data_IF_923069613662
#
_entry.id   IF_923069613662
#
_cell.length_a   1.000
_cell.length_b   1.000
_cell.length_c   1.000
_cell.angle_alpha   90.00
_cell.angle_beta   90.00
_cell.angle_gamma   90.00
#
_symmetry.space_group_name_H-M   'P 1'
#
loop_
_entity.id
_entity.type
_entity.pdbx_description
1 polymer ?
#
# COMPACT_ATOMS: atom_id res chain seq x y z
N UNK A 1 -0.82 68.14 43.23
CA UNK A 1 0.98 67.85 43.45
C UNK A 1 0.55 66.48 43.47
N UNK A 2 -0.37 65.83 42.39
CA UNK A 2 -0.82 64.53 42.13
C UNK A 2 0.86 64.08 41.05
N UNK A 3 1.10 62.87 42.17
CA UNK A 3 2.68 61.58 41.84
C UNK A 3 1.85 61.57 40.42
N UNK A 4 2.37 61.24 38.90
CA UNK A 4 2.23 60.47 37.75
C UNK A 4 3.21 59.25 38.36
N UNK A 5 2.84 58.20 38.52
CA UNK A 5 3.29 57.17 38.16
C UNK A 5 3.62 56.30 36.50
N UNK A 6 5.11 56.91 36.30
CA UNK A 6 5.78 56.06 35.07
C UNK A 6 5.84 54.39 35.42
N UNK A 7 4.88 53.82 34.62
CA UNK A 7 4.38 52.85 34.36
C UNK A 7 5.80 52.03 33.43
N UNK A 8 6.76 51.36 33.87
CA UNK A 8 7.70 50.96 33.17
C UNK A 8 7.27 49.68 31.92
N UNK A 9 7.31 50.53 30.83
CA UNK A 9 6.88 49.47 29.92
C UNK A 9 8.02 48.52 29.80
N UNK A 10 8.04 47.77 29.96
CA UNK A 10 9.89 46.82 30.08
C UNK A 10 9.33 45.86 28.81
N UNK A 11 9.08 46.28 27.75
CA UNK A 11 8.81 46.05 26.53
C UNK A 11 9.89 44.75 26.26
N UNK A 12 10.13 43.60 27.21
CA UNK A 12 11.08 42.44 26.75
C UNK A 12 11.34 42.38 25.43
N UNK A 13 12.41 43.31 24.51
CA UNK A 13 12.91 43.16 23.37
C UNK A 13 13.32 41.60 23.11
N UNK A 14 12.49 41.12 22.25
CA UNK A 14 12.53 39.44 21.81
C UNK A 14 14.11 39.93 20.56
N UNK A 15 15.11 40.09 20.96
CA UNK A 15 15.86 40.13 20.09
C UNK A 15 15.66 38.80 18.74
N UNK A 16 15.92 39.19 17.94
CA UNK A 16 16.39 38.27 16.53
C UNK A 16 17.22 36.90 16.84
N UNK A 17 18.23 37.59 17.64
CA UNK A 17 19.53 36.88 18.50
C UNK A 17 18.79 36.17 19.62
N UNK A 18 17.95 36.24 20.37
CA UNK A 18 17.29 35.43 21.67
C UNK A 18 16.39 34.46 20.76
N UNK A 19 15.89 35.23 19.64
CA UNK A 19 14.81 34.03 18.99
C UNK A 19 15.73 32.83 18.14
N UNK A 20 16.80 33.26 17.68
CA UNK A 20 17.81 32.23 16.93
C UNK A 20 17.98 31.12 18.19
N UNK A 21 18.83 31.81 19.45
CA UNK A 21 19.30 30.95 20.36
C UNK A 21 18.17 30.08 20.92
N UNK A 22 16.46 30.59 21.12
CA UNK A 22 15.73 29.86 21.62
C UNK A 22 15.38 28.59 20.96
N UNK A 23 15.77 29.11 19.32
CA UNK A 23 15.18 28.35 18.29
C UNK A 23 16.25 26.85 18.66
N UNK A 24 17.77 27.30 18.11
CA UNK A 24 18.75 26.19 18.17
C UNK A 24 18.32 25.66 19.46
N UNK A 25 18.44 26.17 20.70
CA UNK A 25 18.07 25.30 21.92
C UNK A 25 17.08 24.28 21.61
N UNK A 26 16.00 24.25 21.03
CA UNK A 26 14.35 23.47 20.92
C UNK A 26 15.01 22.11 20.14
N UNK A 27 16.11 22.81 18.75
CA UNK A 27 16.61 21.94 17.77
C UNK A 27 17.35 20.83 18.64
N UNK A 28 18.11 20.90 19.11
CA UNK A 28 19.49 20.69 20.30
C UNK A 28 18.22 19.66 21.04
N UNK A 29 17.65 19.88 22.00
CA UNK A 29 16.85 19.55 22.93
C UNK A 29 15.87 18.23 22.32
N UNK A 30 14.91 18.67 20.96
CA UNK A 30 14.60 17.72 20.37
C UNK A 30 15.45 16.25 19.92
N UNK A 31 16.53 16.70 19.35
CA UNK A 31 17.78 15.97 18.69
C UNK A 31 18.32 14.50 19.87
N UNK A 32 18.24 15.57 21.20
CA UNK A 32 18.94 15.07 22.73
C UNK A 32 17.59 13.80 22.66
N UNK A 33 16.16 14.26 22.88
CA UNK A 33 15.31 13.25 23.04
C UNK A 33 14.99 12.13 21.84
N UNK A 34 15.23 12.69 20.68
CA UNK A 34 15.34 11.32 19.55
C UNK A 34 16.32 10.18 19.80
N UNK A 35 17.66 10.63 20.26
CA UNK A 35 18.97 9.58 20.22
C UNK A 35 18.16 8.69 21.16
N UNK A 36 17.93 8.88 22.78
CA UNK A 36 17.45 7.71 23.61
C UNK A 36 16.29 6.70 23.37
N UNK A 37 15.77 7.07 22.22
CA UNK A 37 14.90 6.08 21.67
C UNK A 37 15.14 5.62 20.72
N UNK A 38 16.14 6.06 20.18
CA UNK A 38 16.51 5.56 18.60
C UNK A 38 17.57 4.45 19.47
N UNK A 39 18.38 4.91 20.25
CA UNK A 39 19.19 3.92 21.11
C UNK A 39 18.43 2.66 21.81
N UNK A 40 16.92 3.13 22.22
CA UNK A 40 16.13 1.71 22.78
C UNK A 40 15.84 1.16 21.40
N UNK A 41 15.34 1.42 20.60
CA UNK A 41 14.96 0.72 19.39
C UNK A 41 16.57 -0.30 19.11
N UNK A 42 17.51 0.19 18.52
CA UNK A 42 18.50 -0.36 18.47
C UNK A 42 18.78 -1.48 19.44
N UNK A 43 18.85 -1.16 20.68
CA UNK A 43 19.51 -2.37 21.80
C UNK A 43 18.22 -3.86 21.74
N UNK A 44 16.96 -2.77 21.74
CA UNK A 44 16.06 -4.08 21.37
C UNK A 44 16.06 -5.05 19.98
N UNK A 45 16.60 -4.51 19.20
CA UNK A 45 16.83 -5.27 17.85
C UNK A 45 17.85 -6.37 17.92
N UNK A 46 19.22 -5.60 18.78
CA UNK A 46 20.29 -6.46 18.98
C UNK A 46 20.19 -7.75 19.72
N UNK A 47 19.37 -7.52 21.11
CA UNK A 47 19.06 -7.91 21.84
C UNK A 47 18.26 -9.76 21.20
N UNK A 48 17.05 -9.12 19.87
CA UNK A 48 16.26 -9.99 19.28
C UNK A 48 16.86 -10.68 18.18
N UNK A 49 17.89 -9.98 17.44
CA UNK A 49 18.67 -9.94 16.12
C UNK A 49 19.67 -11.90 16.92
N UNK A 50 20.27 -11.74 17.92
CA UNK A 50 21.09 -12.87 18.57
C UNK A 50 20.21 -14.03 18.85
N UNK A 51 18.78 -14.00 19.37
CA UNK A 51 17.84 -15.43 19.55
C UNK A 51 17.76 -15.79 18.01
N UNK A 52 17.11 -14.77 17.39
CA UNK A 52 16.44 -15.32 15.81
C UNK A 52 17.34 -16.10 15.21
N UNK A 53 18.45 -15.11 14.93
CA UNK A 53 19.54 -16.16 14.22
C UNK A 53 20.17 -17.28 15.19
N UNK A 54 20.30 -17.53 16.38
CA UNK A 54 20.35 -19.26 16.79
C UNK A 54 19.34 -19.48 16.67
N UNK A 55 18.35 -19.19 16.91
CA UNK A 55 16.88 -20.37 16.78
C UNK A 55 16.79 -20.63 15.14
N UNK A 56 17.04 -20.19 13.72
CA UNK A 56 17.65 -20.09 12.57
C UNK A 56 18.12 -21.05 12.11
N UNK A 57 19.39 -20.75 12.78
CA UNK A 57 20.98 -21.73 12.54
C UNK A 57 20.04 -22.92 13.08
N UNK A 58 19.65 -23.61 14.85
CA UNK A 58 19.32 -24.60 15.00
C UNK A 58 18.50 -25.26 14.06
N UNK A 59 17.98 -24.33 13.48
CA UNK A 59 16.75 -25.14 12.73
C UNK A 59 16.86 -25.55 11.23
N UNK A 60 17.82 -24.36 10.54
CA UNK A 60 18.04 -24.47 9.10
C UNK A 60 18.12 -25.94 8.18
N UNK A 61 19.07 -26.39 8.84
CA UNK A 61 19.46 -27.94 8.30
C UNK A 61 18.43 -28.86 8.25
N UNK A 62 17.22 -28.72 8.88
CA UNK A 62 16.24 -29.48 9.23
C UNK A 62 15.02 -28.79 7.95
N UNK A 63 14.89 -27.67 8.15
CA UNK A 63 14.09 -26.54 7.34
C UNK A 63 14.63 -27.33 5.64
N UNK A 64 15.64 -26.99 5.40
CA UNK A 64 17.02 -27.15 4.05
C UNK A 64 15.99 -28.91 3.52
N UNK A 65 16.26 -29.96 4.19
CA UNK A 65 16.42 -31.21 4.19
C UNK A 65 14.83 -31.21 3.82
N UNK A 66 13.45 -30.51 4.01
CA UNK A 66 12.02 -30.79 3.96
C UNK A 66 12.08 -30.23 2.49
N UNK A 67 12.42 -29.20 2.77
CA UNK A 67 12.32 -28.16 1.01
C UNK A 67 12.63 -28.74 0.20
N UNK A 68 14.06 -29.88 0.25
CA UNK A 68 14.69 -30.22 -0.76
C UNK A 68 13.65 -31.67 -0.92
N UNK A 69 13.03 -32.23 0.08
CA UNK A 69 12.29 -33.21 -0.06
C UNK A 69 11.00 -32.97 -1.22
N UNK A 70 10.49 -32.04 -0.64
CA UNK A 70 9.44 -31.54 -1.02
C UNK A 70 9.94 -31.04 -2.83
N UNK A 71 11.07 -30.23 -3.02
CA UNK A 71 11.12 -30.08 -4.13
C UNK A 71 11.03 -31.47 -5.45
N UNK A 72 11.71 -32.04 -4.83
CA UNK A 72 11.68 -33.78 -5.87
C UNK A 72 10.19 -34.32 -5.69
N UNK A 73 9.11 -33.89 -4.83
CA UNK A 73 8.09 -34.13 -5.02
C UNK A 73 7.28 -33.40 -5.77
N UNK A 74 7.51 -32.45 -6.34
CA UNK A 74 6.89 -31.13 -6.73
C UNK A 74 7.43 -31.39 -7.83
N UNK A 75 8.81 -32.01 -8.39
CA UNK A 75 9.18 -31.99 -9.56
C UNK A 75 8.45 -33.15 -10.55
N UNK A 76 8.14 -34.12 -9.19
CA UNK A 76 7.65 -35.80 -10.02
C UNK A 76 5.64 -35.10 -10.17
N UNK A 77 4.98 -34.36 -9.44
CA UNK A 77 3.87 -33.61 -9.72
C UNK A 77 3.73 -32.89 -11.07
N UNK A 78 4.74 -32.26 -11.42
CA UNK A 78 4.93 -31.27 -12.43
C UNK A 78 4.60 -31.95 -14.15
N UNK A 79 5.90 -33.27 -13.68
CA UNK A 79 5.51 -34.21 -15.11
C UNK A 79 4.12 -34.95 -15.16
N UNK A 80 3.91 -35.64 -13.71
CA UNK A 80 2.21 -35.91 -13.94
C UNK A 80 1.10 -35.28 -14.15
N UNK A 81 1.14 -33.76 -13.93
CA UNK A 81 0.46 -32.74 -14.33
C UNK A 81 0.28 -32.56 -16.01
N UNK A 82 1.60 -32.39 -16.15
CA UNK A 82 2.13 -32.26 -17.82
C UNK A 82 1.37 -33.48 -18.68
N UNK A 83 1.71 -34.30 -18.22
CA UNK A 83 1.18 -35.48 -18.84
C UNK A 83 -0.30 -36.20 -18.75
N UNK A 84 -0.46 -35.72 -17.43
CA UNK A 84 -2.58 -35.62 -17.51
C UNK A 84 -3.00 -34.88 -18.46
N UNK A 85 -2.49 -33.42 -18.43
CA UNK A 85 -2.87 -32.58 -19.11
C UNK A 85 -1.77 -32.09 -20.41
N UNK A 86 -1.84 -32.23 -21.69
CA UNK A 86 -1.21 -31.77 -22.22
C UNK A 86 -1.17 -30.74 -23.24
N UNK A 87 -2.43 -29.68 -22.92
CA UNK A 87 -2.31 -28.50 -23.07
C UNK A 87 -2.76 -27.76 -21.98
N UNK A 88 -1.83 -28.07 -20.43
CA UNK A 88 -1.66 -27.04 -19.45
C UNK A 88 -1.64 -25.93 -19.86
N UNK A 89 -0.76 -25.55 -20.48
CA UNK A 89 -0.31 -24.18 -20.83
C UNK A 89 -1.01 -23.14 -21.41
N UNK A 90 -1.93 -23.59 -22.68
CA UNK A 90 -2.99 -22.86 -22.96
C UNK A 90 -3.91 -22.73 -21.97
N UNK A 91 -4.45 -23.62 -20.95
CA UNK A 91 -5.41 -23.66 -20.36
C UNK A 91 -5.21 -22.58 -19.21
N UNK A 92 -4.13 -22.54 -18.53
CA UNK A 92 -3.28 -21.74 -17.61
C UNK A 92 -3.12 -20.36 -17.99
N UNK A 93 -2.53 -20.08 -18.86
CA UNK A 93 -2.43 -18.77 -19.42
C UNK A 93 -3.33 -17.93 -20.03
N UNK A 94 -4.43 -18.62 -20.52
CA UNK A 94 -6.14 -18.46 -20.54
C UNK A 94 -6.97 -18.23 -20.27
N UNK A 95 -6.66 -18.85 -18.90
CA UNK A 95 -7.77 -18.64 -18.08
C UNK A 95 -7.15 -18.21 -15.87
N UNK A 96 -5.93 -18.29 -16.22
CA UNK A 96 -5.38 -17.51 -14.57
C UNK A 96 -4.43 -16.40 -15.06
N UNK A 97 -3.34 -16.50 -15.86
CA UNK A 97 -2.73 -15.20 -16.10
C UNK A 97 -3.39 -14.19 -16.66
N UNK A 98 -4.20 -14.07 -17.68
CA UNK A 98 -4.71 -13.37 -17.76
C UNK A 98 -5.90 -12.88 -16.89
N UNK A 99 -6.11 -13.24 -16.00
CA UNK A 99 -7.13 -12.72 -15.38
C UNK A 99 -6.26 -12.27 -13.71
N UNK A 100 -4.84 -12.63 -13.63
CA UNK A 100 -4.16 -12.32 -13.00
C UNK A 100 -3.88 -10.64 -13.46
N UNK A 101 -3.44 -10.73 -14.97
CA UNK A 101 -3.47 -9.42 -15.56
C UNK A 101 -4.29 -8.75 -15.41
N UNK A 102 -5.78 -8.97 -15.72
CA UNK A 102 -6.68 -8.03 -15.70
C UNK A 102 -7.33 -7.27 -13.95
N UNK A 103 -7.10 -8.30 -12.99
CA UNK A 103 -6.45 -7.65 -11.92
C UNK A 103 -5.51 -6.51 -11.57
N UNK A 104 -4.30 -6.95 -11.87
CA UNK A 104 -3.03 -6.04 -11.66
C UNK A 104 -3.22 -4.79 -12.49
N UNK A 105 -3.69 -4.80 -13.77
CA UNK A 105 -4.42 -3.57 -14.65
C UNK A 105 -5.46 -2.90 -13.90
N UNK A 106 -6.45 -3.05 -13.28
CA UNK A 106 -7.00 -2.70 -12.38
C UNK A 106 -6.82 -2.17 -11.36
N UNK A 107 -5.38 -2.52 -10.36
CA UNK A 107 -4.85 -1.77 -9.48
C UNK A 107 -4.20 -0.63 -10.31
N UNK A 108 -3.46 -0.85 -11.03
CA UNK A 108 -2.85 0.02 -11.51
C UNK A 108 -3.51 1.35 -11.90
N UNK A 109 -4.75 1.23 -12.62
CA UNK A 109 -5.38 1.83 -13.02
C UNK A 109 -6.08 2.39 -11.82
N UNK A 110 -6.40 2.37 -10.81
CA UNK A 110 -7.00 2.39 -9.44
C UNK A 110 -6.09 3.75 -9.09
N UNK A 111 -4.64 2.83 -8.63
CA UNK A 111 -3.53 3.36 -8.17
C UNK A 111 -3.42 4.73 -8.79
N UNK A 112 -3.51 5.03 -9.64
CA UNK A 112 -3.13 6.26 -11.04
C UNK A 112 -4.21 7.38 -10.64
N UNK A 113 -5.22 6.53 -10.46
CA UNK A 113 -6.65 7.69 -10.43
C UNK A 113 -6.57 8.37 -8.89
N UNK A 114 -6.25 7.83 -8.38
CA UNK A 114 -6.12 8.02 -6.63
C UNK A 114 -4.80 9.21 -6.26
N UNK A 115 -3.78 9.19 -7.89
CA UNK A 115 -2.50 9.47 -7.83
C UNK A 115 -2.57 11.11 -8.77
N UNK A 116 -3.69 11.09 -9.47
CA UNK A 116 -3.97 12.50 -10.21
C UNK A 116 -4.59 13.33 -9.23
N UNK A 117 -5.67 12.83 -8.28
CA UNK A 117 -5.70 14.10 -7.24
C UNK A 117 -4.81 14.78 -6.02
N UNK A 118 -3.31 14.20 -6.07
CA UNK A 118 -2.69 14.37 -5.00
C UNK A 118 -1.63 15.65 -5.41
N UNK A 119 -1.37 16.48 -5.01
CA UNK A 119 0.19 16.92 -4.65
C UNK A 119 1.21 16.47 -4.60
N UNK A 120 2.54 17.10 -5.22
CA UNK A 120 3.48 16.38 -5.31
C UNK A 120 4.20 16.18 -4.01
N UNK A 121 4.27 16.94 -2.74
CA UNK A 121 4.68 17.02 -1.29
C UNK A 121 3.87 15.40 -0.85
N UNK A 122 2.13 15.60 -0.68
CA UNK A 122 1.37 14.61 -0.86
C UNK A 122 1.57 13.14 -1.45
N UNK A 123 2.29 12.54 -2.82
CA UNK A 123 2.99 12.00 -3.40
C UNK A 123 3.93 11.35 -2.80
N UNK A 124 4.80 12.12 -2.33
CA UNK A 124 6.36 12.26 -1.85
C UNK A 124 6.02 11.27 -0.33
N UNK A 125 5.11 11.92 0.07
CA UNK A 125 4.67 11.59 2.03
C UNK A 125 4.57 10.19 1.31
N UNK A 126 3.01 10.20 0.41
CA UNK A 126 2.66 8.42 0.04
C UNK A 126 3.69 7.79 0.19
N UNK A 127 4.61 7.69 -1.03
CA UNK A 127 5.46 7.16 -1.19
C UNK A 127 6.32 6.80 -0.34
N UNK A 128 7.19 7.84 0.59
CA UNK A 128 8.06 7.43 1.64
C UNK A 128 7.11 6.71 2.73
N UNK A 129 5.88 6.73 3.18
CA UNK A 129 5.44 5.89 3.83
C UNK A 129 5.12 4.42 3.38
N UNK A 130 4.47 4.53 2.36
CA UNK A 130 4.56 2.65 1.47
C UNK A 130 6.12 2.09 1.62
N UNK A 131 7.02 2.72 1.02
CA UNK A 131 8.24 2.44 1.30
C UNK A 131 8.61 1.57 2.72
N UNK A 132 8.53 2.72 3.54
CA UNK A 132 8.61 2.26 4.93
C UNK A 132 8.30 1.36 5.38
N UNK A 133 6.76 1.13 4.88
CA UNK A 133 5.96 0.15 5.22
C UNK A 133 6.24 -1.03 4.41
N UNK A 134 6.50 -1.05 3.51
CA UNK A 134 7.49 -2.25 2.62
C UNK A 134 8.40 -2.64 3.32
N UNK A 135 9.28 -1.93 3.77
CA UNK A 135 10.27 -2.53 4.84
C UNK A 135 10.34 -3.20 5.83
N UNK A 136 9.52 -2.54 6.84
CA UNK A 136 9.03 -2.99 7.58
C UNK A 136 8.35 -4.23 7.64
N UNK A 137 7.71 -4.44 7.05
CA UNK A 137 7.11 -6.14 6.51
C UNK A 137 8.23 -6.73 6.59
N UNK A 138 9.40 -6.54 5.58
CA UNK A 138 10.11 -7.17 4.85
C UNK A 138 11.05 -7.73 6.52
N UNK A 139 11.05 -6.83 7.53
CA UNK A 139 12.21 -6.79 8.54
C UNK A 139 11.40 -7.72 9.57
N UNK A 140 9.90 -7.91 9.26
CA UNK A 140 9.07 -8.37 10.40
C UNK A 140 9.06 -9.89 9.75
N UNK A 141 8.92 -10.20 8.12
CA UNK A 141 8.79 -11.59 7.93
C UNK A 141 10.49 -12.06 8.01
N UNK A 142 11.45 -11.69 7.94
CA UNK A 142 13.21 -11.66 8.63
C UNK A 142 12.69 -12.25 10.07
N UNK A 143 12.25 -11.37 10.41
CA UNK A 143 12.20 -11.95 11.82
C UNK A 143 11.21 -13.41 12.70
N UNK A 144 10.32 -13.35 11.72
CA UNK A 144 9.10 -14.28 11.71
C UNK A 144 9.52 -15.72 10.55
N UNK A 145 11.12 -15.63 10.17
CA UNK A 145 11.41 -16.39 8.56
C UNK A 145 11.25 -17.84 9.06
N UNK A 146 11.89 -18.86 10.26
CA UNK A 146 11.95 -20.17 10.61
C UNK A 146 9.96 -20.26 10.69
N UNK A 147 9.33 -19.37 11.40
CA UNK A 147 7.97 -19.79 11.32
C UNK A 147 7.49 -20.02 9.94
N UNK A 148 7.69 -18.78 9.18
CA UNK A 148 7.10 -18.73 8.00
C UNK A 148 7.96 -19.68 6.86
N UNK A 149 8.54 -20.12 7.00
CA UNK A 149 8.94 -21.34 6.05
C UNK A 149 8.51 -22.57 6.40
N UNK A 150 8.73 -22.89 7.50
CA UNK A 150 8.12 -24.23 8.22
C UNK A 150 6.47 -24.01 8.48
N UNK A 151 6.29 -23.31 8.02
CA UNK A 151 4.05 -23.11 7.97
C UNK A 151 4.11 -23.06 6.38
N UNK A 152 5.06 -22.60 5.60
CA UNK A 152 4.67 -22.50 4.00
C UNK A 152 5.33 -23.83 3.69
N UNK A 153 6.07 -24.81 4.09
CA UNK A 153 6.26 -26.26 3.59
C UNK A 153 5.19 -27.23 4.13
N UNK A 154 4.84 -26.12 5.25
CA UNK A 154 3.08 -27.39 5.35
C UNK A 154 2.45 -27.38 4.50
N UNK A 155 1.92 -25.98 4.03
CA UNK A 155 0.97 -25.95 2.83
C UNK A 155 1.27 -26.06 1.97
N UNK A 156 2.83 -26.01 1.44
CA UNK A 156 3.16 -26.65 0.29
C UNK A 156 2.51 -28.24 0.19
N UNK A 157 3.16 -29.06 1.10
CA UNK A 157 2.91 -30.69 1.37
C UNK A 157 1.50 -30.86 1.42
N UNK A 158 0.57 -29.92 1.83
CA UNK A 158 -0.98 -30.07 1.41
C UNK A 158 -1.70 -29.83 0.43
N UNK A 159 -1.10 -28.85 -0.34
CA UNK A 159 -1.11 -28.58 -2.05
C UNK A 159 -0.89 -29.69 -2.68
N UNK A 160 0.36 -30.39 -2.68
CA UNK A 160 1.08 -31.72 -2.99
C UNK A 160 0.15 -32.73 -3.41
N UNK A 161 -0.53 -33.12 -1.71
CA UNK A 161 -1.26 -34.21 -1.37
C UNK A 161 -2.78 -33.68 -2.36
N UNK A 162 -3.32 -32.74 -1.94
CA UNK A 162 -4.33 -32.66 -2.70
C UNK A 162 -4.43 -32.94 -4.71
N UNK A 163 -3.09 -31.80 -5.18
CA UNK A 163 -2.83 -32.28 -6.62
C UNK A 163 -2.83 -34.13 -6.46
N UNK A 164 -1.98 -34.92 -5.83
CA UNK A 164 -1.82 -36.01 -5.81
C UNK A 164 -3.53 -36.55 -5.97
N UNK A 165 -4.52 -36.64 -5.07
CA UNK A 165 -5.75 -36.73 -5.00
C UNK A 165 -6.47 -36.62 -6.62
N UNK A 166 -6.29 -34.73 -6.74
CA UNK A 166 -7.04 -34.84 -7.99
C UNK A 166 -6.97 -35.64 -9.49
N UNK A 167 -5.67 -35.56 -9.27
CA UNK A 167 -4.75 -36.79 -10.86
C UNK A 167 -5.16 -38.52 -10.77
N UNK A 168 -6.37 -38.72 -9.85
CA UNK A 168 -6.52 -40.21 -10.19
C UNK A 168 -7.72 -39.53 -10.38
N UNK A 169 -8.45 -38.79 -11.49
CA UNK A 169 -9.61 -38.57 -11.88
C UNK A 169 -8.86 -38.22 -13.17
N UNK A 170 -9.68 -38.39 -14.45
CA UNK A 170 -9.29 -36.99 -15.69
C UNK A 170 -8.76 -36.06 -15.30
N UNK A 171 -7.95 -35.29 -15.72
CA UNK A 171 -6.89 -34.10 -15.25
C UNK A 171 -8.06 -33.30 -14.74
N UNK A 172 -8.12 -32.67 -13.38
CA UNK A 172 -8.90 -31.90 -13.06
C UNK A 172 -8.26 -30.25 -13.61
N UNK A 173 -8.94 -29.42 -14.35
CA UNK A 173 -8.37 -28.56 -14.11
C UNK A 173 -8.21 -27.43 -12.72
N UNK A 174 -8.35 -28.14 -11.62
CA UNK A 174 -8.01 -27.45 -10.74
C UNK A 174 -6.68 -27.78 -10.24
N UNK A 175 -6.13 -29.08 -10.72
CA UNK A 175 -5.01 -30.09 -10.16
C UNK A 175 -3.95 -28.52 -11.22
N UNK A 176 -4.32 -28.50 -11.91
CA UNK A 176 -3.16 -27.35 -13.11
C UNK A 176 -3.16 -25.88 -12.11
N UNK A 177 -4.60 -25.51 -11.86
CA UNK A 177 -4.41 -24.48 -10.95
C UNK A 177 -3.68 -24.19 -9.68
N UNK A 178 -4.19 -25.10 -9.07
CA UNK A 178 -3.37 -25.51 -7.58
C UNK A 178 -1.72 -25.35 -8.27
N UNK A 179 -1.60 -26.51 -8.62
CA UNK A 179 0.24 -26.52 -9.03
C UNK A 179 0.72 -24.98 -9.10
N UNK A 180 0.30 -24.81 -10.73
CA UNK A 180 0.76 -23.34 -11.55
C UNK A 180 0.85 -21.58 -10.46
N UNK A 181 -0.54 -21.96 -9.89
CA UNK A 181 -0.89 -20.89 -9.51
C UNK A 181 -0.97 -20.81 -7.82
N UNK A 182 -1.05 -22.02 -6.96
CA UNK A 182 -0.62 -21.61 -5.50
C UNK A 182 0.14 -22.16 -5.08
N UNK A 183 0.65 -23.79 -5.55
CA UNK A 183 1.93 -24.26 -5.36
C UNK A 183 3.66 -23.63 -5.61
N UNK A 184 3.63 -23.90 -6.73
CA UNK A 184 5.00 -23.75 -7.61
C UNK A 184 5.48 -22.25 -7.23
N UNK A 185 4.84 -21.41 -6.68
CA UNK A 185 5.20 -19.80 -7.06
C UNK A 185 5.88 -19.71 -5.82
N UNK A 186 5.35 -20.01 -4.60
CA UNK A 186 5.66 -19.92 -3.46
C UNK A 186 6.91 -21.16 -3.07
N UNK A 187 6.73 -22.19 -3.88
CA UNK A 187 7.88 -22.81 -3.43
C UNK A 187 9.22 -22.51 -3.82
N UNK A 188 8.84 -21.92 -4.98
CA UNK A 188 10.60 -21.21 -5.93
C UNK A 188 10.72 -20.18 -4.96
N UNK A 189 9.74 -19.51 -4.47
CA UNK A 189 10.52 -18.01 -3.01
C UNK A 189 11.02 -18.36 -2.18
N UNK A 190 10.95 -20.19 -1.58
CA UNK A 190 11.65 -20.59 -0.43
C UNK A 190 12.42 -21.24 -0.93
N UNK A 191 13.16 -21.43 -2.34
CA UNK A 191 14.03 -21.89 -2.52
C UNK A 191 15.45 -20.85 -1.69
N UNK A 192 16.97 -22.23 -1.40
CA UNK A 192 17.80 -21.79 -1.16
C UNK A 192 18.17 -21.33 -1.64
N UNK A 193 19.39 -20.33 -1.95
CA UNK A 193 20.51 -19.86 -2.66
C UNK A 193 21.37 -21.05 -3.65
N UNK A 194 21.44 -20.53 -4.59
CA UNK A 194 22.08 -21.13 -5.80
C UNK A 194 21.10 -22.45 -6.14
N UNK A 195 19.89 -22.90 -5.42
CA UNK A 195 18.88 -23.55 -6.18
C UNK A 195 18.66 -23.68 -7.24
N UNK A 196 18.59 -24.24 -8.57
CA UNK A 196 17.99 -24.45 -9.85
C UNK A 196 16.95 -24.77 -9.60
N UNK A 197 15.56 -24.25 -9.40
CA UNK A 197 13.97 -24.53 -9.50
C UNK A 197 13.42 -23.75 -10.64
N UNK A 198 13.26 -24.70 -11.59
CA UNK A 198 12.37 -24.18 -13.58
C UNK A 198 11.29 -23.08 -12.37
N UNK A 199 11.26 -21.87 -13.10
CA UNK A 199 10.14 -21.14 -12.36
C UNK A 199 8.80 -21.54 -13.59
N UNK A 200 8.73 -22.46 -14.49
CA UNK A 200 7.67 -22.09 -15.40
C UNK A 200 6.68 -21.06 -16.07
N UNK A 201 6.24 -21.01 -16.78
CA UNK A 201 5.60 -20.05 -17.32
C UNK A 201 5.15 -18.71 -16.30
N UNK A 202 5.30 -18.60 -15.11
CA UNK A 202 5.10 -17.47 -14.32
C UNK A 202 6.22 -17.27 -14.24
N UNK A 203 6.85 -15.40 -14.56
CA UNK A 203 8.24 -14.93 -13.98
C UNK A 203 8.04 -15.43 -12.53
N UNK A 204 9.72 -15.38 -12.10
CA UNK A 204 9.62 -15.66 -10.16
C UNK A 204 9.49 -14.07 -9.77
N UNK A 205 8.50 -13.89 -8.93
CA UNK A 205 9.08 -12.47 -8.56
C UNK A 205 10.12 -12.71 -7.49
N UNK A 206 11.02 -11.09 -7.22
CA UNK A 206 12.26 -11.23 -6.28
C UNK A 206 11.88 -12.03 -5.33
N UNK A 207 13.03 -12.70 -4.63
CA UNK A 207 13.13 -13.08 -3.16
C UNK A 207 12.21 -12.44 -1.95
N UNK A 208 11.15 -12.77 -1.51
CA UNK A 208 10.68 -12.32 -0.64
C UNK A 208 10.55 -12.55 0.49
N UNK A 209 11.03 -12.46 1.96
CA UNK A 209 10.58 -13.24 2.97
C UNK A 209 9.50 -13.97 3.13
N UNK A 210 8.84 -15.24 3.56
CA UNK A 210 9.87 -15.80 4.15
C UNK A 210 11.01 -17.03 3.42
N UNK A 211 11.88 -16.91 2.98
CA UNK A 211 12.99 -17.65 2.35
C UNK A 211 13.92 -18.31 2.99
N UNK A 212 14.80 -19.08 2.44
CA UNK A 212 15.48 -20.27 3.12
C UNK A 212 17.40 -19.45 2.72
N UNK A 213 17.33 -18.68 3.77
CA UNK A 213 18.62 -17.87 3.97
C UNK A 213 19.67 -18.62 4.11
N UNK A 214 20.84 -18.38 3.73
CA UNK A 214 21.91 -19.44 4.30
C UNK A 214 22.23 -19.34 5.90
N UNK A 215 22.49 -20.18 6.87
CA UNK A 215 22.53 -19.71 7.96
C UNK A 215 23.53 -18.54 8.45
N UNK A 216 24.73 -18.45 7.74
CA UNK A 216 25.71 -17.39 8.31
C UNK A 216 25.26 -16.27 7.39
N UNK A 217 24.33 -16.21 6.17
CA UNK A 217 24.10 -14.83 5.58
C UNK A 217 22.87 -13.87 6.57
N UNK A 218 22.31 -14.64 7.09
CA UNK A 218 20.83 -14.45 8.19
C UNK A 218 20.98 -13.45 9.18
N UNK A 219 21.96 -13.49 9.95
CA UNK A 219 21.90 -12.06 10.94
C UNK A 219 22.20 -10.89 9.63
N UNK A 220 23.17 -11.34 8.84
CA UNK A 220 23.68 -9.91 8.28
C UNK A 220 22.52 -9.26 7.41
N UNK A 221 21.42 -10.73 6.61
CA UNK A 221 19.75 -10.30 6.22
C UNK A 221 19.17 -9.37 7.23
N UNK A 222 19.14 -9.39 8.38
CA UNK A 222 18.24 -9.03 9.72
C UNK A 222 18.82 -7.67 9.36
N UNK A 223 20.02 -7.53 9.48
CA UNK A 223 20.70 -5.85 9.64
C UNK A 223 20.60 -5.56 7.97
N UNK A 224 20.76 -5.35 6.90
CA UNK A 224 20.05 -5.10 5.81
C UNK A 224 18.46 -4.18 5.88
N UNK A 225 17.91 -5.50 6.30
CA UNK A 225 16.57 -5.20 6.20
C UNK A 225 16.19 -3.81 7.52
N UNK A 226 16.63 -4.21 8.68
CA UNK A 226 16.94 -2.97 10.02
C UNK A 226 17.28 -1.79 9.57
N UNK A 227 18.37 -1.72 8.68
CA UNK A 227 18.88 -0.69 7.70
C UNK A 227 17.94 0.06 7.00
N UNK A 228 17.73 -0.71 6.24
CA UNK A 228 16.61 -0.16 5.18
C UNK A 228 15.47 0.51 5.79
N UNK A 229 14.67 -0.35 6.71
CA UNK A 229 13.50 0.04 7.26
C UNK A 229 13.77 1.53 8.03
N UNK A 230 14.63 1.32 8.63
CA UNK A 230 15.32 2.95 9.61
C UNK A 230 15.31 3.91 8.28
N UNK A 231 16.37 3.77 7.40
CA UNK A 231 16.20 4.72 6.25
C UNK A 231 14.79 4.93 6.06
N UNK A 232 13.62 4.45 5.68
CA UNK A 232 12.93 4.45 5.47
C UNK A 232 11.99 5.22 6.13
N UNK A 233 11.85 5.10 7.66
CA UNK A 233 11.19 5.43 8.29
C UNK A 233 11.69 6.67 8.48
N UNK A 234 12.99 7.17 8.23
CA UNK A 234 13.11 8.62 8.14
C UNK A 234 12.93 9.10 7.23
N UNK A 235 13.36 8.41 5.70
CA UNK A 235 12.25 9.39 4.75
C UNK A 235 10.71 9.60 4.87
N UNK A 236 10.35 8.96 5.18
CA UNK A 236 8.91 9.21 5.65
C UNK A 236 8.46 10.23 6.29
N UNK A 237 9.38 10.05 8.10
CA UNK A 237 9.66 11.39 8.71
C UNK A 237 9.89 12.79 7.73
N UNK A 238 10.44 12.64 7.33
CA UNK A 238 11.50 14.26 6.61
C UNK A 238 9.91 14.62 5.92
N UNK A 239 9.49 13.39 4.97
CA UNK A 239 8.19 13.48 3.83
C UNK A 239 7.48 14.10 4.55
N UNK A 240 6.81 13.63 5.40
CA UNK A 240 5.66 13.81 6.79
C UNK A 240 5.96 15.61 7.06
N UNK A 241 7.20 16.04 7.49
CA UNK A 241 7.38 16.98 7.81
C UNK A 241 7.09 18.06 7.06
N UNK A 242 7.85 17.91 5.69
CA UNK A 242 7.89 18.71 4.56
C UNK A 242 6.54 18.94 4.23
N UNK A 243 5.43 17.88 4.34
CA UNK A 243 3.78 17.98 3.76
C UNK A 243 2.99 19.22 5.21
N UNK A 244 3.79 18.56 5.75
CA UNK A 244 2.69 19.17 7.38
C UNK A 244 3.33 20.90 7.09
N UNK A 245 4.28 21.29 6.59
CA UNK A 245 4.81 22.57 6.81
C UNK A 245 4.39 23.19 5.14
N UNK A 246 4.26 22.71 4.59
CA UNK A 246 2.89 23.22 3.37
C UNK A 246 2.29 21.67 2.75
N UNK A 247 1.02 21.35 3.03
CA UNK A 247 0.27 20.73 3.07
C UNK A 247 -0.10 21.07 1.16
N UNK A 248 0.24 20.05 0.13
CA UNK A 248 -0.44 20.45 -0.87
C UNK A 248 -2.08 20.41 -0.52
N UNK A 249 -2.92 21.59 -0.61
CA UNK A 249 -4.19 22.00 -0.57
C UNK A 249 -4.91 21.33 -1.66
N UNK A 250 -5.14 20.19 -1.94
CA UNK A 250 -5.37 20.00 -3.07
C UNK A 250 -6.95 19.95 -3.00
N UNK A 251 -7.21 20.33 -1.81
CA UNK A 251 -8.99 20.98 -1.82
C UNK A 251 -9.31 22.25 -1.99
N UNK A 252 -8.07 22.56 -1.91
CA UNK A 252 -8.28 24.25 -2.41
C UNK A 252 -8.13 24.34 -4.15
N UNK A 253 -6.95 23.74 -4.16
CA UNK A 253 -6.54 23.60 -5.66
C UNK A 253 -8.07 22.90 -6.79
N UNK A 254 -8.49 21.76 -6.53
CA UNK A 254 -9.74 21.20 -6.84
C UNK A 254 -10.94 22.01 -6.64
N UNK A 255 -10.79 22.90 -5.61
CA UNK A 255 -12.07 24.20 -6.29
C UNK A 255 -11.53 24.54 -6.81
N UNK A 256 -10.20 25.12 -7.03
CA UNK A 256 -9.72 26.11 -8.10
C UNK A 256 -10.25 26.22 -9.08
N UNK A 257 -10.06 24.36 -9.38
CA UNK A 257 -10.23 23.60 -11.00
C UNK A 257 -11.70 23.79 -11.41
N UNK A 258 -12.26 23.83 -10.18
CA UNK A 258 -13.92 23.56 -10.12
C UNK A 258 -14.11 24.71 -10.83
N UNK A 259 -14.10 25.90 -9.89
CA UNK A 259 -14.17 27.21 -10.09
C UNK A 259 -13.76 28.00 -11.52
N UNK A 260 -12.98 27.60 -12.14
CA UNK A 260 -12.05 27.99 -13.77
C UNK A 260 -12.95 26.97 -14.65
N UNK A 261 -13.64 25.65 -13.94
CA UNK A 261 -14.09 25.10 -15.49
C UNK A 261 -15.93 26.00 -14.95
N UNK A 262 -16.33 26.26 -13.88
CA UNK A 262 -17.91 27.30 -14.10
C UNK A 262 -17.22 28.02 -15.03
N UNK A 263 -16.31 28.74 -14.96
CA UNK A 263 -16.04 30.37 -15.58
C UNK A 263 -15.64 29.66 -16.81
N UNK A 264 -15.31 29.13 -17.46
CA UNK A 264 -14.79 28.30 -19.05
C UNK A 264 -16.46 28.30 -19.41
N UNK A 265 -17.23 27.51 -18.73
CA UNK A 265 -18.57 26.95 -19.39
C UNK A 265 -19.55 28.56 -19.41
N UNK A 266 -19.66 29.20 -18.86
CA UNK A 266 -20.19 30.65 -18.78
C UNK A 266 -19.73 31.42 -19.51
N UNK A 267 -18.45 31.26 -20.04
CA UNK A 267 -17.77 32.56 -21.16
C UNK A 267 -18.39 31.48 -22.59
N UNK A 268 -18.41 30.35 -22.45
CA UNK A 268 -18.94 29.52 -23.52
C UNK A 268 -20.28 29.97 -24.21
N UNK A 269 -21.04 29.81 -22.91
CA UNK A 269 -22.57 29.94 -22.90
C UNK A 269 -22.76 31.69 -23.74
N UNK A 270 -22.17 32.95 -23.02
CA UNK A 270 -21.75 33.84 -23.31
C UNK A 270 -21.40 33.86 -25.10
N UNK A 271 -20.53 33.45 -25.03
CA UNK A 271 -20.57 33.06 -26.53
C UNK A 271 -21.25 32.74 -27.69
N UNK A 272 -21.78 31.70 -27.26
CA UNK A 272 -22.80 31.14 -28.30
C UNK A 272 -23.97 31.77 -27.78
N UNK A 273 -24.47 32.94 -26.86
CA UNK A 273 -25.69 33.89 -27.37
C UNK A 273 -25.52 35.14 -27.81
N UNK A 274 -23.53 34.95 -28.12
CA UNK A 274 -23.83 36.59 -29.26
C UNK A 274 -23.38 35.77 -30.47
N UNK A 275 -23.35 34.86 -30.74
CA UNK A 275 -23.77 34.48 -32.02
C UNK A 275 -25.07 34.44 -32.39
N UNK A 276 -25.50 35.22 -33.18
CA UNK A 276 -26.74 35.31 -33.94
C UNK A 276 -26.61 34.29 -34.58
N UNK A 277 -27.77 33.30 -35.05
CA UNK A 277 -27.60 32.27 -36.01
C UNK A 277 -27.91 33.16 -37.36
N UNK A 278 -26.93 33.08 -38.36
CA UNK A 278 -26.99 33.46 -39.51
C UNK A 278 -28.43 33.35 -40.26
N UNK A 279 -29.03 34.06 -40.45
CA UNK A 279 -30.62 33.66 -41.26
C UNK A 279 -30.36 33.30 -42.79
N UNK A 280 -29.21 32.33 -42.98
CA UNK A 280 -29.16 32.05 -43.81
C UNK A 280 -29.32 30.66 -44.40
N UNK A 281 -30.06 29.60 -43.58
CA UNK A 281 -30.94 29.05 -43.78
C UNK A 281 -32.18 28.86 -43.79
N UNK A 282 -32.75 29.10 -45.30
CA UNK A 282 -34.20 29.10 -45.49
C UNK A 282 -34.45 27.47 -45.29
N UNK A 283 -34.72 27.88 -43.87
CA UNK A 283 -36.13 26.77 -43.80
C UNK A 283 -37.47 27.77 -43.80
N UNK A 284 -38.19 27.71 -45.05
CA UNK A 284 -39.33 28.11 -45.35
C UNK A 284 -40.12 28.26 -44.21
N UNK A 285 -40.66 28.79 -43.88
CA UNK A 285 -41.87 29.54 -42.77
C UNK A 285 -43.23 28.43 -43.81
N UNK A 286 -43.83 27.25 -43.64
CA UNK A 286 -45.06 26.47 -43.56
C UNK A 286 -45.56 26.85 -42.87
N UNK A 287 -46.53 28.44 -43.32
CA UNK A 287 -47.40 28.65 -42.44
C UNK A 287 -48.84 27.74 -42.42
N UNK A 288 -48.39 26.91 -41.25
CA UNK A 288 -50.59 26.05 -40.87
C UNK A 288 -51.16 26.99 -39.45
N UNK A 289 -51.66 27.43 -40.33
CA UNK A 289 -52.76 28.44 -39.18
C UNK A 289 -53.62 27.18 -38.48
N UNK A 290 -53.17 27.37 -36.84
CA UNK A 290 -54.12 26.68 -35.75
C UNK A 290 -53.76 27.84 -34.72
N UNK A 291 -54.85 28.20 -34.51
CA UNK A 291 -55.88 28.96 -33.54
C UNK A 291 -55.36 28.12 -31.66
N UNK A 292 -55.69 29.41 -30.94
CA UNK A 292 -54.79 28.95 -29.91
C UNK A 292 -56.73 28.68 -29.08
N UNK A 293 -56.64 27.19 -28.70
CA UNK A 293 -57.17 26.27 -27.78
C UNK A 293 -56.70 26.57 -26.71
N UNK A 294 -57.39 27.23 -25.12
CA UNK A 294 -57.36 26.99 -24.26
C UNK A 294 -57.53 26.24 -23.90
N UNK A 295 -56.53 25.70 -22.68
CA UNK A 295 -56.51 24.65 -21.49
C UNK A 295 -55.14 24.38 -20.83
N UNK A 296 -55.18 25.23 -19.70
CA UNK A 296 -55.20 24.47 -18.70
C UNK A 296 -54.80 23.67 -18.07
N UNK A 297 -53.71 23.01 -17.70
CA UNK A 297 -53.40 22.10 -16.71
C UNK A 297 -51.88 22.57 -16.29
N UNK A 298 -52.38 22.15 -14.91
CA UNK A 298 -51.02 22.45 -13.73
C UNK A 298 -50.10 21.66 -13.96
N UNK A 299 -48.61 20.61 -13.63
CA UNK A 299 -48.21 19.80 -12.84
C UNK A 299 -48.04 19.90 -11.82
N UNK A 300 -48.37 19.64 -10.98
CA UNK A 300 -47.95 18.92 -9.58
C UNK A 300 -46.82 18.18 -9.86
N UNK A 301 -45.32 18.62 -9.52
CA UNK A 301 -44.46 17.86 -9.08
C UNK A 301 -43.67 18.34 -7.75
N UNK A 302 -43.53 17.61 -6.49
CA UNK A 302 -43.80 15.96 -6.10
C UNK A 302 -41.79 15.55 -6.72
N UNK A 303 -41.42 16.02 -5.56
CA UNK A 303 -39.86 15.41 -5.92
C UNK A 303 -39.23 15.57 -4.05
N UNK A 304 -39.57 14.90 -3.15
CA UNK A 304 -38.70 14.50 -2.14
C UNK A 304 -37.70 14.02 -2.00
N UNK A 305 -36.77 15.08 -2.43
CA UNK A 305 -34.84 14.48 -1.84
C UNK A 305 -35.33 14.63 -0.42
N UNK A 306 -35.04 12.85 -0.01
CA UNK A 306 -34.32 12.40 1.14
C UNK A 306 -32.99 13.51 1.45
N UNK A 307 -32.81 13.61 2.35
CA UNK A 307 -31.10 14.07 3.13
C UNK A 307 -30.86 12.44 3.67
N UNK A 308 -29.65 11.86 2.81
CA UNK A 308 -28.71 11.24 3.47
C UNK A 308 -27.68 11.29 4.70
N UNK A 309 -28.59 11.21 5.80
CA UNK A 309 -27.69 11.38 7.05
C UNK A 309 -26.47 10.89 6.65
N UNK A 310 -25.25 11.48 6.41
CA UNK A 310 -24.06 11.01 6.44
C UNK A 310 -23.66 10.58 8.27
N UNK A 311 -23.64 8.79 8.49
CA UNK A 311 -23.45 8.59 9.64
C UNK A 311 -21.68 8.79 9.94
N UNK A 312 -21.52 9.68 10.30
CA UNK A 312 -20.30 9.91 10.79
C UNK A 312 -20.09 8.32 11.44
N UNK A 313 -18.98 7.62 10.94
CA UNK A 313 -18.04 7.00 11.62
C UNK A 313 -17.23 7.71 12.59
N UNK A 314 -17.72 7.56 13.86
CA UNK A 314 -16.62 7.53 14.84
C UNK A 314 -15.49 5.96 14.62
N UNK A 315 -14.26 6.93 14.09
CA UNK A 315 -12.88 5.64 14.53
C UNK A 315 -12.80 6.24 15.54
N UNK A 316 -12.94 5.83 17.05
CA UNK A 316 -12.60 5.33 18.08
C UNK A 316 -11.63 4.60 17.85
N UNK A 317 -10.31 4.37 18.10
CA UNK A 317 -9.57 5.35 19.61
C UNK A 317 -8.63 4.27 19.28
N UNK A 318 -7.19 4.92 20.02
CA UNK A 318 -6.17 4.53 20.65
C UNK A 318 -6.53 3.44 21.87
N UNK A 319 -6.44 2.41 21.38
CA UNK A 319 -5.55 1.61 22.44
C UNK A 319 -4.37 1.29 22.75
N UNK A 320 -4.19 1.85 24.05
CA UNK A 320 -2.82 1.26 24.12
C UNK A 320 -2.46 -0.11 24.70
N UNK A 321 -1.42 -0.31 24.52
CA UNK A 321 -0.89 -1.84 24.35
C UNK A 321 -0.09 -1.65 26.26
N UNK A 322 -1.07 -2.73 27.05
CA UNK A 322 -0.70 -2.76 28.26
C UNK A 322 0.91 -3.73 28.19
N UNK A 323 1.95 -2.99 29.21
CA UNK A 323 2.96 -3.63 29.76
C UNK A 323 2.33 -5.01 30.42
N UNK A 324 3.09 -5.97 30.09
CA UNK A 324 3.02 -6.97 31.27
C UNK A 324 3.96 -7.01 32.12
N UNK A 325 3.44 -6.78 33.86
CA UNK A 325 3.87 -6.98 34.82
C UNK A 325 4.79 -8.18 35.03
N UNK A 326 6.35 -7.66 35.32
CA UNK A 326 7.32 -8.71 36.26
C UNK A 326 6.37 -9.32 37.31
N UNK A 327 6.88 -10.38 37.52
CA UNK A 327 6.71 -11.79 38.75
C UNK A 327 7.77 -11.73 39.36
N UNK A 328 8.02 -11.09 40.59
CA UNK A 328 9.28 -11.22 41.09
C UNK A 328 9.22 -12.74 42.40
N UNK A 329 10.22 -13.36 41.82
CA UNK A 329 10.26 -14.77 42.68
C UNK A 329 10.48 -14.77 43.80
N UNK A 330 9.99 -15.17 45.35
CA UNK A 330 10.21 -15.80 46.30
C UNK A 330 10.89 -17.09 46.51
#
# INVERSE_FOLDING_TARGET
>A
MESVAEAGNGMDACSVQSLLEDVTSKIAEFEAQQLPKLKGELQGFINKKEALVKTYKDSYDKLLAEWQKQDKCIQYLRKSVQSASPNWETYFNSCVVAKIKELEDRRQALDARLDCGKGPKERARDSAKAAATKAKAELVALQDNEKGVSAALKQHQAWADDIAKLLKCPASPEAIYIFWGKLLPPHIRLAPEGATVDPGPIPSPPHSAPWLVAHDAYGDALEQAWCTYNNAKQAEGKAQGDFAKTPDDVATEAKAIDAAGKALDDDVRKCLADVKPDNGCGCAETKDDQKPGKGGSKPANGGAGNPVKDDARKVDGDQPSEEPKAETPG
#
